data_IF_685978420460
#
_entry.id   IF_685978420460
#
_cell.length_a   1.000
_cell.length_b   1.000
_cell.length_c   1.000
_cell.angle_alpha   90.00
_cell.angle_beta   90.00
_cell.angle_gamma   90.00
#
_symmetry.space_group_name_H-M   'P 1'
#
loop_
_entity.id
_entity.type
_entity.pdbx_description
1 polymer ?
#
# COMPACT_ATOMS: atom_id res chain seq x y z
N UNK A 1 13.35 23.38 -3.92
CA UNK A 1 14.11 21.95 -4.41
C UNK A 1 12.95 21.44 -4.43
N UNK A 2 11.94 21.45 -5.18
CA UNK A 2 10.46 21.02 -5.57
C UNK A 2 10.29 19.64 -6.42
N UNK A 3 10.69 18.41 -5.78
CA UNK A 3 10.49 17.54 -6.19
C UNK A 3 9.35 17.01 -6.88
N UNK A 4 9.39 17.83 -8.30
CA UNK A 4 8.03 17.29 -9.06
C UNK A 4 7.24 16.56 -9.28
N UNK A 5 8.18 15.38 -8.53
CA UNK A 5 8.15 13.41 -8.74
C UNK A 5 7.04 13.35 -7.84
N UNK A 6 6.65 13.74 -6.50
CA UNK A 6 6.20 13.78 -5.31
C UNK A 6 4.77 14.14 -5.21
N UNK A 7 3.79 14.09 -6.21
CA UNK A 7 2.31 14.25 -6.34
C UNK A 7 1.88 13.06 -5.74
N UNK A 8 0.69 13.08 -4.72
CA UNK A 8 0.28 12.07 -4.09
C UNK A 8 -0.59 11.26 -5.28
N UNK A 9 -0.11 10.25 -5.10
CA UNK A 9 -1.28 9.15 -6.07
C UNK A 9 -2.64 8.79 -5.22
N UNK A 10 -3.79 8.89 -6.53
CA UNK A 10 -4.64 8.52 -5.91
C UNK A 10 -4.09 7.04 -6.08
N UNK A 11 -5.06 6.80 -4.85
CA UNK A 11 -4.89 5.13 -4.51
C UNK A 11 -6.88 4.41 -4.00
N UNK A 12 -7.48 4.05 -4.76
CA UNK A 12 -8.53 3.47 -4.27
C UNK A 12 -8.85 2.33 -2.95
N UNK A 13 -9.69 2.51 -2.26
CA UNK A 13 -9.48 1.63 -1.36
C UNK A 13 -9.79 -0.09 -1.42
N UNK A 14 -10.47 -0.04 -2.81
CA UNK A 14 -10.49 -1.43 -3.30
C UNK A 14 -9.01 -1.96 -3.30
N UNK A 15 -8.31 -1.32 -4.33
CA UNK A 15 -6.70 -1.63 -4.65
C UNK A 15 -5.64 -1.50 -2.93
N UNK A 16 -5.90 -1.06 -2.18
CA UNK A 16 -5.09 -1.08 -1.41
C UNK A 16 -5.69 -2.24 0.05
N UNK A 17 -7.33 -2.73 -0.12
CA UNK A 17 -7.29 -4.07 0.36
C UNK A 17 -6.79 -5.30 -0.12
N UNK A 18 -6.87 -4.85 -1.78
CA UNK A 18 -6.06 -6.43 -2.70
C UNK A 18 -4.89 -6.34 -2.04
N UNK A 19 -3.80 -5.21 -2.32
CA UNK A 19 -2.44 -5.22 -2.27
C UNK A 19 -2.09 -5.75 -0.64
N UNK A 20 -3.09 -5.21 0.36
CA UNK A 20 -2.66 -5.88 1.64
C UNK A 20 -3.55 -7.02 2.36
N UNK A 21 -3.76 -7.84 1.12
CA UNK A 21 -4.85 -9.04 1.80
C UNK A 21 -5.75 -9.04 2.88
N UNK A 22 -6.83 -7.64 2.54
CA UNK A 22 -7.86 -7.29 3.31
C UNK A 22 -7.15 -6.70 4.85
N UNK A 23 -6.14 -5.84 4.52
CA UNK A 23 -5.20 -5.12 5.88
C UNK A 23 -4.94 -6.61 6.74
N UNK A 24 -4.62 -7.59 6.12
CA UNK A 24 -4.57 -8.92 7.40
C UNK A 24 -3.35 -8.64 7.92
N UNK A 25 -3.35 -9.12 9.56
CA UNK A 25 -2.55 -9.01 11.05
C UNK A 25 -1.04 -9.89 10.16
N UNK A 26 -1.20 -10.94 9.48
CA UNK A 26 -0.14 -11.60 9.48
C UNK A 26 0.74 -10.68 7.90
N UNK A 27 0.06 -9.75 7.78
CA UNK A 27 1.16 -8.71 6.89
C UNK A 27 1.39 -7.55 7.87
N UNK A 28 0.80 -7.57 9.25
CA UNK A 28 1.09 -5.79 9.81
C UNK A 28 2.34 -6.01 10.55
N UNK A 29 3.51 -4.84 10.04
CA UNK A 29 4.80 -4.75 10.58
C UNK A 29 5.04 -3.67 11.75
N UNK A 30 3.46 -3.30 11.92
CA UNK A 30 3.64 -2.48 13.46
C UNK A 30 2.45 -1.68 13.50
N UNK A 31 2.01 -1.22 14.36
CA UNK A 31 1.35 -0.38 15.29
C UNK A 31 1.67 0.79 16.26
N UNK A 32 1.37 2.13 15.88
CA UNK A 32 1.88 3.18 16.71
C UNK A 32 0.48 4.07 16.37
N UNK A 33 0.80 5.07 17.59
CA UNK A 33 -0.43 5.92 17.71
C UNK A 33 -0.90 6.87 16.65
N UNK A 34 -0.77 6.68 15.55
CA UNK A 34 -1.11 6.91 13.97
C UNK A 34 -1.31 6.08 13.31
N UNK A 35 -1.34 4.88 13.15
CA UNK A 35 -1.89 4.05 12.39
C UNK A 35 -1.39 2.77 12.26
N UNK A 36 -1.57 1.80 11.54
CA UNK A 36 -0.89 0.37 11.47
C UNK A 36 -0.21 0.68 10.12
N UNK A 37 1.18 -0.40 9.69
CA UNK A 37 1.74 -0.57 8.91
C UNK A 37 2.25 -2.00 8.05
N UNK A 38 1.05 -2.12 6.75
CA UNK A 38 1.16 -2.91 6.56
C UNK A 38 2.16 -3.49 5.03
N UNK A 39 2.98 -4.57 4.85
CA UNK A 39 3.20 -4.97 3.79
C UNK A 39 2.44 -5.20 3.06
N UNK A 40 2.87 -4.62 1.34
CA UNK A 40 1.51 -4.70 0.35
C UNK A 40 2.46 -5.90 -0.63
N UNK A 41 1.80 -6.33 -1.86
CA UNK A 41 2.04 -7.40 -2.75
C UNK A 41 1.98 -6.73 -3.92
N UNK A 42 2.40 -6.30 -4.93
CA UNK A 42 2.14 -5.94 -6.42
C UNK A 42 2.55 -6.78 -7.39
N UNK A 43 1.31 -7.51 -7.61
CA UNK A 43 1.17 -8.75 -8.48
C UNK A 43 1.58 -7.63 -10.29
N UNK A 44 2.71 -7.71 -10.28
CA UNK A 44 2.75 -7.18 -11.58
C UNK A 44 2.48 -7.95 -12.47
N UNK A 45 1.21 -8.03 -13.28
CA UNK A 45 1.05 -8.28 -14.37
C UNK A 45 2.09 -8.64 -15.25
N UNK A 46 3.07 -9.25 -15.83
CA UNK A 46 3.58 -9.53 -17.00
C UNK A 46 2.26 -9.81 -18.01
N UNK A 47 2.10 -9.12 -18.41
CA UNK A 47 1.42 -9.41 -20.22
C UNK A 47 2.28 -9.90 -21.09
N UNK A 48 1.71 -11.40 -21.26
CA UNK A 48 2.75 -12.03 -22.30
C UNK A 48 2.06 -12.09 -23.37
#
# INVERSE_FOLDING_TARGET
>A
MDDACSRPTLMPLDLLREITNGFSEERRLGSGSFGKVYEVRFMISMAS
#
